data_IF_534784401088
#
_entry.id   IF_534784401088
#
_cell.length_a   1.000
_cell.length_b   1.000
_cell.length_c   1.000
_cell.angle_alpha   90.00
_cell.angle_beta   90.00
_cell.angle_gamma   90.00
#
_symmetry.space_group_name_H-M   'P 1'
#
loop_
_entity.id
_entity.type
_entity.pdbx_description
1 polymer ?
#
# COMPACT_ATOMS: atom_id res chain seq x y z
N UNK A 1 -52.40 2.56 38.29
CA UNK A 1 -50.33 2.87 38.20
C UNK A 1 -49.78 1.99 37.88
N UNK A 2 -49.70 0.53 37.52
CA UNK A 2 -48.78 -0.44 37.33
C UNK A 2 -47.77 0.13 35.63
N UNK A 3 -48.57 0.37 34.87
CA UNK A 3 -48.41 0.41 33.45
C UNK A 3 -47.20 1.77 33.15
N UNK A 4 -47.25 2.72 33.89
CA UNK A 4 -45.98 3.46 33.49
C UNK A 4 -44.77 2.97 34.54
N UNK A 5 -44.76 2.11 34.92
CA UNK A 5 -43.03 1.90 35.75
C UNK A 5 -42.48 0.49 34.79
N UNK A 6 -43.80 -0.36 34.08
CA UNK A 6 -43.14 -1.12 32.80
C UNK A 6 -42.42 -0.56 32.27
N UNK A 7 -42.74 0.35 31.04
CA UNK A 7 -42.44 1.62 30.07
C UNK A 7 -41.05 2.13 30.68
N UNK A 8 -40.92 2.65 31.65
CA UNK A 8 -39.44 2.90 32.19
C UNK A 8 -38.76 2.14 32.43
N UNK A 9 -38.85 0.87 32.32
CA UNK A 9 -37.82 -0.57 32.65
C UNK A 9 -37.36 -1.19 31.31
N UNK A 10 -38.59 -1.41 30.22
CA UNK A 10 -38.19 -1.50 28.73
C UNK A 10 -37.88 -0.44 28.55
N UNK A 11 -38.15 1.00 28.52
CA UNK A 11 -37.63 1.99 27.12
C UNK A 11 -35.97 1.80 27.61
N UNK A 12 -35.40 1.55 28.68
CA UNK A 12 -33.73 1.82 29.14
C UNK A 12 -33.21 0.63 28.35
N UNK A 13 -33.52 -1.01 28.21
CA UNK A 13 -33.03 -1.53 27.79
C UNK A 13 -33.18 -2.11 25.77
N UNK A 14 -34.35 -1.76 25.41
CA UNK A 14 -34.69 -1.27 24.16
C UNK A 14 -34.01 -0.31 23.53
N UNK A 15 -33.45 1.01 24.28
CA UNK A 15 -32.47 1.86 23.46
C UNK A 15 -31.15 1.46 23.84
N UNK A 16 -30.90 0.51 24.81
CA UNK A 16 -29.40 0.02 24.70
C UNK A 16 -29.08 -1.19 23.77
N UNK A 17 -30.49 -1.61 23.42
CA UNK A 17 -30.00 -2.78 22.19
C UNK A 17 -29.80 -2.41 21.04
N UNK A 18 -30.64 -0.98 20.64
CA UNK A 18 -30.20 -0.64 19.73
C UNK A 18 -29.02 0.54 19.44
N UNK A 19 -28.69 0.89 20.40
CA UNK A 19 -27.41 1.41 20.01
C UNK A 19 -26.15 0.59 20.02
N UNK A 20 -26.16 -0.58 21.40
CA UNK A 20 -25.14 -1.74 20.95
C UNK A 20 -25.29 -2.15 19.41
N UNK A 21 -26.26 -2.39 18.86
CA UNK A 21 -26.57 -2.89 17.51
C UNK A 21 -25.92 -1.79 16.41
N UNK A 22 -26.70 -1.14 16.81
CA UNK A 22 -25.52 0.42 15.81
C UNK A 22 -24.16 0.36 15.59
N UNK A 23 -23.47 0.42 16.87
CA UNK A 23 -22.21 0.34 17.04
C UNK A 23 -21.78 -0.92 16.77
N UNK A 24 -22.09 -2.04 17.09
CA UNK A 24 -21.70 -3.13 16.16
C UNK A 24 -21.72 -3.32 14.84
N UNK A 25 -22.66 -2.44 13.84
CA UNK A 25 -22.84 -2.21 12.77
C UNK A 25 -21.61 -1.34 12.23
N UNK A 26 -21.81 -0.11 13.10
CA UNK A 26 -20.41 0.84 12.60
C UNK A 26 -19.28 0.09 12.58
N UNK A 27 -19.01 -0.27 13.74
CA UNK A 27 -17.53 -1.32 13.45
C UNK A 27 -17.38 -1.91 12.81
N UNK A 28 -18.22 -3.08 12.52
CA UNK A 28 -18.15 -3.99 11.28
C UNK A 28 -17.67 -2.78 10.13
N UNK A 29 -19.16 -1.98 9.79
CA UNK A 29 -18.56 -1.40 8.40
C UNK A 29 -17.61 -0.75 8.11
N UNK A 30 -16.92 0.59 9.44
CA UNK A 30 -15.85 0.72 9.14
C UNK A 30 -14.43 -0.44 9.03
N UNK A 31 -14.67 -1.64 9.64
CA UNK A 31 -13.42 -2.50 9.00
C UNK A 31 -12.91 -3.18 8.20
N UNK A 32 -14.35 -3.38 7.35
CA UNK A 32 -14.63 -4.12 6.15
C UNK A 32 -14.36 -2.96 5.18
N UNK A 33 -14.49 -1.94 5.16
CA UNK A 33 -14.42 -0.84 4.22
C UNK A 33 -13.31 -0.61 3.98
N UNK A 34 -12.27 -0.18 5.07
CA UNK A 34 -10.85 0.04 5.34
C UNK A 34 -10.09 -1.07 4.85
N UNK A 35 -10.65 -2.26 4.53
CA UNK A 35 -9.93 -3.47 4.17
C UNK A 35 -10.01 -3.39 2.84
N UNK A 36 -11.37 -3.26 2.10
CA UNK A 36 -11.57 -3.58 0.81
C UNK A 36 -10.79 -2.14 0.23
N UNK A 37 -10.33 -0.70 0.77
CA UNK A 37 -9.92 0.31 0.03
C UNK A 37 -8.65 0.25 0.37
N UNK A 38 -7.57 -0.69 1.53
CA UNK A 38 -6.45 -0.97 1.44
C UNK A 38 -6.15 -2.12 0.06
N UNK A 39 -7.22 -3.38 -0.20
CA UNK A 39 -7.26 -4.40 -1.40
C UNK A 39 -7.37 -3.40 -2.67
N UNK A 40 -7.87 -2.33 -2.96
CA UNK A 40 -8.23 -1.48 -4.44
C UNK A 40 -6.46 -0.88 -3.94
N UNK A 41 -6.63 -0.22 -3.08
CA UNK A 41 -4.97 0.59 -3.66
C UNK A 41 -3.95 0.07 -3.81
N UNK A 42 -3.84 -1.20 -2.86
CA UNK A 42 -2.83 -2.39 -3.38
C UNK A 42 -2.80 -2.99 -4.63
N UNK A 43 -4.24 -3.40 -5.21
CA UNK A 43 -4.14 -3.92 -6.57
C UNK A 43 -3.43 -2.80 -7.66
N UNK A 44 -4.07 -1.37 -7.21
CA UNK A 44 -3.90 -0.34 -8.81
C UNK A 44 -2.20 -0.03 -8.57
N UNK A 45 -1.66 -0.17 -7.49
CA UNK A 45 0.09 0.06 -7.47
C UNK A 45 0.71 -1.34 -7.97
N UNK A 46 0.16 -2.11 -7.72
CA UNK A 46 0.82 -3.29 -8.28
C UNK A 46 0.70 -3.07 -9.99
N UNK A 47 -0.35 -2.94 -10.18
CA UNK A 47 -1.13 -2.83 -11.92
C UNK A 47 0.01 -1.59 -12.70
N UNK A 48 0.34 -0.58 -11.79
CA UNK A 48 1.91 0.27 -11.93
C UNK A 48 2.86 -0.35 -12.19
N UNK A 49 3.11 -1.06 -11.09
CA UNK A 49 4.45 -1.27 -11.20
C UNK A 49 4.73 -2.77 -11.98
N UNK A 50 3.65 -3.35 -12.37
CA UNK A 50 3.68 -4.49 -13.75
C UNK A 50 3.86 -3.48 -15.04
N UNK A 51 3.93 -2.26 -15.28
CA UNK A 51 3.51 -1.81 -16.54
C UNK A 51 5.16 -1.20 -16.31
N UNK A 52 5.98 -0.74 -15.12
CA UNK A 52 6.88 0.05 -15.21
C UNK A 52 8.24 -1.56 -15.32
N UNK A 53 7.66 -2.75 -14.70
CA UNK A 53 8.02 -3.97 -15.31
C UNK A 53 8.34 -4.46 -16.57
N UNK A 54 7.04 -4.78 -17.45
CA UNK A 54 7.16 -4.57 -19.15
C UNK A 54 8.24 -3.55 -19.54
N UNK A 55 8.26 -2.03 -19.34
CA UNK A 55 8.87 -1.01 -19.77
C UNK A 55 10.37 -1.35 -20.09
N UNK A 56 10.60 -1.63 -18.88
CA UNK A 56 12.22 -1.63 -18.08
C UNK A 56 12.65 -3.01 -18.70
N UNK A 57 11.80 -4.30 -18.67
CA UNK A 57 12.12 -5.77 -19.47
C UNK A 57 13.30 -6.35 -18.08
N UNK A 58 13.51 -7.49 -18.54
CA UNK A 58 14.31 -8.47 -17.18
C UNK A 58 15.83 -8.28 -16.83
N UNK A 59 16.12 -7.46 -18.06
CA UNK A 59 17.66 -6.42 -17.77
C UNK A 59 17.47 -5.42 -17.35
N UNK A 60 16.68 -5.13 -16.63
CA UNK A 60 16.39 -3.95 -15.44
C UNK A 60 18.08 -3.47 -14.89
N UNK A 61 18.44 -4.53 -14.11
CA UNK A 61 19.13 -4.37 -13.58
C UNK A 61 20.81 -4.33 -14.07
N UNK A 62 20.86 -4.28 -15.27
CA UNK A 62 22.11 -4.33 -16.11
C UNK A 62 21.83 -2.83 -16.82
N UNK A 63 21.05 -2.14 -16.69
CA UNK A 63 20.04 -0.85 -17.82
C UNK A 63 21.23 0.27 -16.52
N UNK A 64 21.72 1.56 -17.47
CA UNK A 64 22.30 2.95 -16.26
C UNK A 64 21.57 2.88 -15.41
N UNK A 65 21.62 3.08 -14.13
CA UNK A 65 20.72 3.47 -13.25
C UNK A 65 20.23 4.95 -13.51
N UNK A 66 20.57 6.11 -14.31
CA UNK A 66 20.07 7.48 -14.89
C UNK A 66 18.63 7.07 -16.12
N UNK A 67 18.76 6.32 -16.50
CA UNK A 67 17.69 5.28 -17.57
C UNK A 67 16.54 4.88 -16.94
N UNK A 68 16.94 3.74 -15.65
CA UNK A 68 16.28 3.31 -15.13
C UNK A 68 15.27 4.61 -14.10
N UNK A 69 16.13 5.51 -13.76
CA UNK A 69 15.54 6.52 -12.68
C UNK A 69 14.73 7.30 -13.56
N UNK A 70 15.14 8.18 -14.57
CA UNK A 70 14.43 8.60 -15.55
C UNK A 70 13.22 7.81 -15.86
N UNK A 71 12.82 6.82 -16.03
CA UNK A 71 11.45 5.93 -16.57
C UNK A 71 10.79 5.81 -15.15
N UNK A 72 11.37 5.56 -14.05
CA UNK A 72 11.13 5.47 -13.44
C UNK A 72 9.91 6.82 -12.37
N UNK A 73 10.68 8.21 -12.61
CA UNK A 73 10.35 9.55 -12.57
C UNK A 73 9.26 9.59 -13.40
N UNK A 74 9.17 9.63 -14.44
CA UNK A 74 8.02 9.75 -15.45
C UNK A 74 6.78 9.50 -15.44
N UNK A 75 6.65 7.98 -14.88
CA UNK A 75 5.45 6.98 -14.30
C UNK A 75 5.30 7.87 -13.23
N UNK A 76 6.00 7.22 -11.82
CA UNK A 76 5.75 8.52 -11.01
C UNK A 76 5.04 9.59 -11.06
N UNK A 77 5.28 10.72 -11.56
CA UNK A 77 4.71 11.71 -12.04
C UNK A 77 3.41 11.95 -12.36
N UNK A 78 3.14 10.77 -13.44
CA UNK A 78 2.11 10.55 -14.26
C UNK A 78 0.85 10.03 -13.61
N UNK A 79 1.33 8.89 -13.16
CA UNK A 79 0.51 8.09 -11.67
C UNK A 79 0.28 8.60 -10.59
N UNK A 80 1.00 9.86 -10.07
CA UNK A 80 0.83 10.13 -8.37
C UNK A 80 1.24 9.74 -7.29
N UNK A 81 2.00 8.23 -8.15
CA UNK A 81 2.95 7.52 -6.88
C UNK A 81 4.43 7.67 -6.50
N UNK A 82 5.28 7.54 -5.60
CA UNK A 82 6.42 6.84 -5.65
C UNK A 82 6.82 5.61 -6.14
N UNK A 83 7.55 5.78 -6.69
CA UNK A 83 8.24 4.41 -7.47
C UNK A 83 9.81 4.08 -7.57
N UNK A 84 10.06 3.18 -6.70
CA UNK A 84 11.05 2.87 -5.56
C UNK A 84 11.77 0.86 -6.95
N UNK A 85 13.11 1.05 -7.22
CA UNK A 85 13.86 0.07 -7.71
C UNK A 85 14.57 -0.65 -7.27
N UNK A 86 14.93 -1.40 -7.42
CA UNK A 86 15.46 -2.87 -5.54
C UNK A 86 16.25 -3.66 -5.88
N UNK A 87 17.57 -3.74 -6.11
CA UNK A 87 18.20 -5.14 -6.41
C UNK A 87 18.30 -6.44 -5.45
N UNK A 88 18.13 -7.37 -5.96
CA UNK A 88 18.16 -8.66 -4.68
C UNK A 88 19.22 -8.56 -3.85
N UNK A 89 20.01 -7.66 -3.72
CA UNK A 89 20.95 -7.14 -2.73
C UNK A 89 20.18 -6.40 -1.75
N UNK A 90 18.97 -5.55 -1.65
CA UNK A 90 18.68 -4.33 -0.84
C UNK A 90 18.86 -3.30 -1.18
N UNK A 91 19.73 -3.11 -2.19
CA UNK A 91 20.08 -2.02 -2.91
C UNK A 91 19.01 -1.22 -3.46
N UNK A 92 19.06 -0.16 -3.32
CA UNK A 92 17.95 0.71 -4.44
C UNK A 92 18.79 1.62 -5.35
N UNK A 93 18.29 1.37 -6.80
CA UNK A 93 19.43 1.67 -8.17
C UNK A 93 18.56 2.74 -8.26
N UNK A 94 17.13 3.15 -8.21
CA UNK A 94 16.30 4.23 -8.66
C UNK A 94 14.93 3.95 -7.33
N UNK A 95 14.60 6.10 -7.58
CA UNK A 95 13.92 6.19 -6.91
C UNK A 95 13.26 7.63 -6.87
N UNK A 96 12.15 7.58 -7.43
CA UNK A 96 11.45 9.11 -7.92
C UNK A 96 11.16 10.00 -6.95
N UNK A 97 11.86 9.95 -5.33
CA UNK A 97 11.73 10.83 -4.36
C UNK A 97 12.78 11.17 -3.63
N UNK A 98 13.80 10.41 -3.85
CA UNK A 98 14.88 10.69 -3.03
C UNK A 98 16.13 9.98 -3.80
N UNK A 99 17.24 10.48 -3.85
CA UNK A 99 18.09 9.95 -4.10
C UNK A 99 18.71 8.39 -4.30
N UNK A 100 18.92 7.57 -4.65
CA UNK A 100 19.13 6.69 -3.94
C UNK A 100 20.70 6.12 -2.98
N UNK A 101 21.47 6.40 -3.22
CA UNK A 101 23.16 6.38 -2.83
C UNK A 101 22.60 6.57 -1.31
N UNK A 102 21.36 7.80 -0.92
CA UNK A 102 21.37 8.06 0.44
C UNK A 102 20.08 7.39 1.30
N UNK A 103 19.60 5.99 0.47
CA UNK A 103 18.93 5.04 0.43
C UNK A 103 19.60 3.82 1.59
N UNK A 104 18.88 4.13 2.96
CA UNK A 104 18.94 2.61 3.16
C UNK A 104 18.88 1.20 2.40
N UNK A 105 19.64 0.20 3.12
CA UNK A 105 19.13 -1.15 2.51
C UNK A 105 17.72 -1.27 2.71
N UNK A 106 17.40 -2.26 1.92
CA UNK A 106 15.35 -2.53 1.55
C UNK A 106 15.01 -3.78 1.58
N UNK A 107 16.26 -4.72 1.70
CA UNK A 107 15.85 -6.39 1.79
C UNK A 107 15.01 -6.67 3.02
N UNK A 108 15.31 -6.37 3.87
CA UNK A 108 13.93 -6.55 5.25
C UNK A 108 13.00 -6.14 5.13
N UNK A 109 12.69 -5.34 4.07
CA UNK A 109 11.09 -4.78 4.24
C UNK A 109 9.82 -6.25 3.61
N UNK A 110 8.76 -6.14 4.59
CA UNK A 110 7.60 -7.28 4.23
C UNK A 110 7.45 -7.32 2.86
N UNK A 111 6.99 -6.57 2.31
CA UNK A 111 6.61 -6.48 0.64
C UNK A 111 8.23 -6.69 -0.13
N UNK A 112 9.06 -6.74 0.11
CA UNK A 112 10.20 -6.66 -0.40
C UNK A 112 10.73 -8.05 -0.45
N UNK A 113 10.31 -8.50 0.63
CA UNK A 113 10.82 -10.21 1.49
C UNK A 113 10.25 -10.72 0.39
N UNK A 114 8.66 -10.75 0.36
CA UNK A 114 7.51 -11.57 -0.53
C UNK A 114 8.05 -10.86 -1.75
N UNK A 115 8.43 -10.04 -2.75
CA UNK A 115 8.86 -10.15 -3.71
C UNK A 115 10.28 -10.32 -4.42
N UNK A 116 11.11 -11.07 -3.37
CA UNK A 116 11.93 -12.13 -3.61
C UNK A 116 11.51 -13.58 -3.58
N UNK A 117 11.00 -13.66 -2.91
CA UNK A 117 10.01 -15.14 -3.16
C UNK A 117 9.69 -15.11 -4.20
N UNK A 118 9.75 -14.47 -5.23
CA UNK A 118 8.38 -14.38 -6.24
C UNK A 118 6.96 -14.15 -6.79
N UNK A 119 6.43 -14.15 -5.41
CA UNK A 119 5.29 -13.35 -5.15
C UNK A 119 5.06 -11.54 -4.74
N UNK A 120 4.13 -10.96 -5.59
CA UNK A 120 3.87 -10.12 -5.43
C UNK A 120 3.75 -9.50 -3.62
N UNK A 121 4.36 -8.73 -3.28
CA UNK A 121 4.31 -8.13 -2.32
C UNK A 121 3.66 -6.91 -1.53
N UNK A 122 2.96 -6.85 -0.68
CA UNK A 122 1.98 -5.88 -0.62
C UNK A 122 2.41 -5.71 1.46
N UNK A 123 2.45 -4.29 1.41
CA UNK A 123 2.41 -3.97 2.76
C UNK A 123 1.69 -2.56 3.39
N UNK A 124 1.40 -1.77 4.33
CA UNK A 124 0.73 -0.90 5.25
C UNK A 124 2.01 -0.57 6.41
N UNK A 125 2.60 0.74 5.85
CA UNK A 125 3.54 0.79 7.72
C UNK A 125 4.09 2.38 7.00
N UNK A 126 4.39 2.38 8.09
CA UNK A 126 5.32 3.86 8.68
C UNK A 126 6.28 3.80 7.64
N UNK A 127 6.75 5.21 6.91
CA UNK A 127 8.22 5.20 6.23
C UNK A 127 8.88 6.10 7.13
N UNK A 128 10.07 5.42 7.55
CA UNK A 128 11.18 6.15 8.16
C UNK A 128 11.67 7.24 7.17
N UNK A 129 11.69 6.89 5.62
CA UNK A 129 12.37 7.74 4.76
C UNK A 129 11.68 9.22 4.72
N UNK A 130 10.00 9.14 4.44
CA UNK A 130 9.32 10.18 4.29
C UNK A 130 8.35 10.76 5.54
N UNK A 131 8.80 10.08 6.38
CA UNK A 131 8.00 10.38 7.72
C UNK A 131 5.91 10.48 7.91
N UNK A 132 5.79 9.61 7.08
CA UNK A 132 4.31 8.99 7.48
C UNK A 132 3.98 7.67 7.14
N UNK A 133 2.94 7.09 7.17
CA UNK A 133 2.08 5.74 6.24
C UNK A 133 2.06 5.82 5.45
N UNK A 134 1.99 4.79 4.54
CA UNK A 134 2.16 4.44 3.19
C UNK A 134 1.75 2.82 3.11
N UNK A 135 0.87 3.17 1.80
CA UNK A 135 0.37 1.42 1.39
C UNK A 135 1.80 1.61 0.08
N UNK A 136 2.22 0.07 0.39
CA UNK A 136 3.31 -0.18 -1.24
C UNK A 136 2.94 -1.87 -1.37
N UNK A 137 3.02 -1.67 -2.76
CA UNK A 137 3.11 -2.95 -3.23
C UNK A 137 4.33 -3.18 -4.28
N UNK A 138 4.98 -4.26 -4.39
CA UNK A 138 6.16 -4.84 -4.76
C UNK A 138 6.32 -5.77 -5.95
N UNK A 139 6.70 -5.63 -6.91
CA UNK A 139 6.52 -6.82 -8.13
C UNK A 139 7.67 -7.49 -8.76
N UNK A 140 7.67 -7.96 -8.46
CA UNK A 140 9.30 -8.79 -8.69
C UNK A 140 9.55 -8.31 -10.51
N UNK A 141 11.12 -8.30 -10.75
CA UNK A 141 11.04 -8.47 -11.99
C UNK A 141 12.08 -10.07 -12.75
N UNK A 142 11.20 -10.93 -12.75
CA UNK A 142 12.42 -11.97 -13.19
C UNK A 142 13.08 -12.20 -14.72
N UNK A 143 14.28 -12.63 -13.81
CA UNK A 143 15.11 -12.29 -15.09
C UNK A 143 16.25 -14.27 -15.03
N UNK A 144 16.34 -15.04 -15.85
CA UNK A 144 17.25 -16.26 -15.96
C UNK A 144 16.71 -16.95 -14.92
N UNK A 145 15.64 -16.53 -14.73
CA UNK A 145 15.07 -18.36 -13.55
C UNK A 145 14.64 -17.87 -12.62
N UNK A 146 15.55 -16.60 -12.09
CA UNK A 146 15.15 -16.01 -10.70
C UNK A 146 14.82 -14.23 -10.43
N UNK A 147 14.78 -13.87 -9.33
CA UNK A 147 14.67 -12.42 -9.15
C UNK A 147 15.96 -11.79 -9.54
N UNK A 148 15.64 -10.32 -10.68
CA UNK A 148 16.88 -9.64 -11.15
C UNK A 148 16.95 -8.55 -10.01
N UNK A 149 15.22 -8.09 -10.30
CA UNK A 149 15.11 -6.89 -9.52
C UNK A 149 13.58 -6.87 -8.89
N UNK A 150 13.18 -5.76 -8.06
CA UNK A 150 11.93 -5.47 -7.73
C UNK A 150 11.55 -4.04 -7.89
N UNK A 151 10.19 -3.83 -8.39
CA UNK A 151 9.87 -2.46 -8.56
C UNK A 151 9.11 -2.62 -7.25
N UNK A 152 8.63 -1.55 -6.90
CA UNK A 152 8.28 -1.19 -5.57
C UNK A 152 7.48 0.58 -5.72
N UNK A 153 6.06 0.30 -5.82
CA UNK A 153 4.95 1.37 -6.02
C UNK A 153 4.87 1.67 -4.32
N UNK A 154 4.11 3.21 -4.43
CA UNK A 154 3.74 3.26 -3.49
C UNK A 154 2.92 4.66 -2.75
N UNK A 155 1.93 4.67 -2.26
CA UNK A 155 1.43 6.23 -1.66
C UNK A 155 0.91 6.76 -0.22
N UNK A 156 0.88 7.57 -0.16
CA UNK A 156 0.60 7.87 1.29
C UNK A 156 -1.03 7.44 1.49
N UNK A 157 -1.01 6.94 3.04
CA UNK A 157 -2.36 7.00 3.47
C UNK A 157 -3.23 7.98 3.41
N UNK A 158 -3.16 8.96 3.80
CA UNK A 158 -3.98 10.44 3.74
C UNK A 158 -4.14 10.15 2.01
N UNK A 159 -4.30 10.33 1.31
CA UNK A 159 -4.54 10.44 -0.57
C UNK A 159 -5.41 9.31 -0.34
N UNK A 160 -5.52 8.36 0.41
CA UNK A 160 -6.45 7.14 0.23
C UNK A 160 -7.72 7.66 1.43
N UNK A 161 -7.35 8.06 2.28
CA UNK A 161 -8.23 8.87 3.33
C UNK A 161 -8.91 10.08 3.00
N UNK A 162 -8.31 10.83 1.76
CA UNK A 162 -9.08 11.79 1.57
C UNK A 162 -10.01 11.68 0.40
N UNK A 163 -9.97 10.57 -0.30
CA UNK A 163 -11.15 10.19 -1.17
C UNK A 163 -12.19 9.87 -0.75
N UNK A 164 -11.81 9.12 0.45
CA UNK A 164 -13.13 8.31 1.49
C UNK A 164 -13.85 9.64 1.99
N UNK A 165 -12.80 10.61 2.62
CA UNK A 165 -13.81 12.09 2.82
C UNK A 165 -14.58 12.78 1.95
N UNK A 166 -15.02 12.58 0.94
CA UNK A 166 -15.28 13.15 -0.36
C UNK A 166 -16.70 12.16 -0.72
N UNK A 167 -16.90 10.89 -0.06
CA UNK A 167 -18.40 10.50 -0.80
C UNK A 167 -18.80 10.28 0.73
#
# INVERSE_FOLDING_TARGET
MKRRKLVWHLFPSYLLLVVATLAAVSWYAIITLTDFHFDQTTSHLEALARVLVERLGPDIAARPPDVVNAVSADLAERAGVRVTVILPSGVVIADSHKNPLLMENHADRPEIVAAYAGQVGSSRRFSHTLQHRRVYAAVPVMGNGSVAAVVRTSVPTTAVESEIALL
#
